data_IF_468317397931
#
_entry.id   IF_468317397931
#
_cell.length_a   1.000
_cell.length_b   1.000
_cell.length_c   1.000
_cell.angle_alpha   90.00
_cell.angle_beta   90.00
_cell.angle_gamma   90.00
#
_symmetry.space_group_name_H-M   'P 1'
#
loop_
_entity.id
_entity.type
_entity.pdbx_description
1 polymer ?
#
# COMPACT_ATOMS: atom_id res chain seq x y z
N UNK A 1 19.16 0.17 13.34
CA UNK A 1 18.86 -1.31 13.04
C UNK A 1 17.29 -1.09 13.27
N UNK A 2 16.84 -1.16 14.21
CA UNK A 2 15.70 -1.23 14.62
C UNK A 2 14.54 0.14 13.79
N UNK A 3 14.84 0.85 13.30
CA UNK A 3 14.06 1.78 12.35
C UNK A 3 13.86 1.21 10.96
N UNK A 4 15.06 0.66 10.70
CA UNK A 4 14.77 -0.21 9.65
C UNK A 4 14.19 -1.22 9.48
N UNK A 5 13.99 -2.38 10.46
CA UNK A 5 13.29 -3.60 10.67
C UNK A 5 11.94 -2.85 10.97
N UNK A 6 11.68 -2.09 11.77
CA UNK A 6 10.33 -1.66 12.22
C UNK A 6 9.48 -1.07 10.98
N UNK A 7 10.26 0.12 9.71
CA UNK A 7 9.80 0.00 8.53
C UNK A 7 9.35 -0.74 7.88
N UNK A 8 9.70 -1.60 7.47
CA UNK A 8 9.70 -2.47 6.76
C UNK A 8 8.42 -3.24 7.50
N UNK A 9 8.52 -3.83 8.69
CA UNK A 9 7.01 -4.64 9.07
C UNK A 9 5.79 -3.43 8.95
N UNK A 10 6.00 -1.81 9.12
CA UNK A 10 5.13 -0.96 8.87
C UNK A 10 4.71 -1.50 7.22
N UNK A 11 5.65 -1.18 6.23
CA UNK A 11 4.94 -1.34 5.09
C UNK A 11 4.60 -2.32 4.80
N UNK A 12 4.83 -3.54 5.14
CA UNK A 12 4.79 -4.95 5.15
C UNK A 12 2.97 -4.93 5.04
N UNK A 13 2.72 -4.22 6.53
CA UNK A 13 1.60 -4.38 7.52
C UNK A 13 0.32 -3.34 6.32
N UNK A 14 1.03 -2.53 6.05
CA UNK A 14 0.15 -1.08 5.61
C UNK A 14 -0.41 -1.81 4.07
N UNK A 15 1.10 -2.67 3.16
CA UNK A 15 0.43 -3.20 2.02
C UNK A 15 -0.63 -4.26 1.86
N UNK A 16 -0.03 -5.46 3.09
CA UNK A 16 -1.33 -6.36 2.66
C UNK A 16 -2.78 -6.00 3.13
N UNK A 17 -2.83 -4.54 4.25
CA UNK A 17 -4.08 -4.67 4.48
C UNK A 17 -4.83 -3.90 3.48
N UNK A 18 -4.13 -3.08 2.70
CA UNK A 18 -4.19 -2.20 1.50
C UNK A 18 -5.01 -2.80 0.01
N UNK A 19 -4.02 -3.56 0.01
CA UNK A 19 -3.93 -4.63 -1.05
C UNK A 19 -5.33 -5.69 -0.75
N UNK A 20 -5.65 -6.18 0.56
CA UNK A 20 -6.96 -6.40 1.07
C UNK A 20 -8.01 -6.24 1.29
N UNK A 21 -7.86 -4.86 1.34
CA UNK A 21 -9.14 -4.08 1.35
C UNK A 21 -9.67 -3.54 -0.32
N UNK A 22 -8.25 -3.32 -0.99
CA UNK A 22 -8.68 -4.01 -2.79
C UNK A 22 -9.70 -4.40 -3.17
N UNK A 23 -9.15 -5.76 -2.94
CA UNK A 23 -9.44 -6.54 -3.15
C UNK A 23 -10.85 -7.13 -3.05
N UNK A 24 -11.01 -6.99 -1.13
CA UNK A 24 -12.25 -6.79 -1.02
C UNK A 24 -13.52 -5.76 -1.58
N UNK A 25 -12.90 -4.96 -1.63
CA UNK A 25 -14.30 -3.58 -2.46
C UNK A 25 -14.07 -4.19 -3.98
N UNK A 26 -13.31 -4.65 -4.62
CA UNK A 26 -13.29 -5.61 -5.91
C UNK A 26 -14.11 -5.94 -6.10
N UNK A 27 -14.41 -7.52 -5.26
CA UNK A 27 -15.18 -8.57 -4.99
C UNK A 27 -16.55 -8.21 -4.69
N UNK A 28 -16.61 -7.62 -4.18
CA UNK A 28 -17.87 -6.65 -2.60
C UNK A 28 -18.49 -5.97 -3.36
N UNK A 29 -18.38 -4.89 -3.95
CA UNK A 29 -18.77 -3.62 -4.55
C UNK A 29 -18.74 -3.31 -5.91
N UNK A 30 -18.62 -4.67 -6.87
CA UNK A 30 -18.23 -3.80 -8.60
C UNK A 30 -19.46 -3.67 -8.91
N UNK A 31 -20.14 -2.71 -8.82
CA UNK A 31 -21.42 -1.92 -9.65
C UNK A 31 -20.47 -0.51 -10.72
N UNK A 32 -19.08 -0.51 -9.95
CA UNK A 32 -18.30 0.13 -10.96
C UNK A 32 -17.20 -0.64 -11.53
N UNK A 33 -16.99 -1.21 -12.73
CA UNK A 33 -16.16 -1.16 -13.35
C UNK A 33 -15.16 -2.25 -12.70
N UNK A 34 -15.75 -3.11 -11.20
CA UNK A 34 -14.38 -4.24 -10.65
C UNK A 34 -14.03 -3.60 -9.87
N UNK A 35 -13.92 -2.29 -9.78
CA UNK A 35 -12.69 -1.89 -8.31
C UNK A 35 -11.96 -1.18 -9.35
N UNK A 36 -11.46 -0.64 -10.49
CA UNK A 36 -10.53 -0.32 -11.64
C UNK A 36 -10.32 1.04 -10.89
N UNK A 37 -11.35 2.26 -10.20
CA UNK A 37 -10.69 3.28 -9.65
C UNK A 37 -10.17 3.12 -8.26
N UNK A 38 -10.42 2.46 -7.94
CA UNK A 38 -9.60 2.28 -6.19
C UNK A 38 -8.42 1.73 -6.00
N UNK A 39 -7.93 0.76 -7.49
CA UNK A 39 -6.73 0.48 -8.16
C UNK A 39 -6.01 1.76 -8.48
N UNK A 40 -6.37 2.62 -9.27
CA UNK A 40 -5.87 3.42 -9.62
C UNK A 40 -5.49 4.37 -8.72
N UNK A 41 -5.38 4.35 -7.18
CA UNK A 41 -5.58 5.79 -5.88
C UNK A 41 -4.62 4.63 -5.48
N UNK A 42 -4.63 3.26 -5.39
CA UNK A 42 -3.80 2.74 -4.45
C UNK A 42 -2.43 2.31 -4.70
N UNK A 43 -2.74 1.95 -6.02
CA UNK A 43 -1.00 1.75 -6.80
C UNK A 43 -0.26 3.17 -6.88
N UNK A 44 -0.25 4.11 -6.77
CA UNK A 44 0.52 5.51 -6.19
C UNK A 44 0.44 5.65 -5.20
N UNK A 45 -0.12 5.17 -4.05
CA UNK A 45 -0.26 5.36 -2.58
C UNK A 45 0.95 4.19 -2.03
N UNK A 46 0.78 3.08 -2.46
CA UNK A 46 1.81 1.65 -2.16
C UNK A 46 3.50 2.41 -2.55
N UNK A 47 2.99 2.95 -3.79
CA UNK A 47 4.34 3.27 -4.50
C UNK A 47 5.28 4.81 -3.57
N UNK A 48 4.19 5.13 -2.83
CA UNK A 48 4.84 6.38 -2.29
C UNK A 48 5.21 5.69 -1.01
N UNK A 49 4.21 4.92 -0.11
CA UNK A 49 4.57 4.22 1.12
C UNK A 49 6.15 3.49 0.87
N UNK A 50 6.64 2.56 -0.18
CA UNK A 50 7.61 2.34 -0.29
C UNK A 50 8.76 3.64 -0.52
N UNK A 51 8.88 4.12 -1.09
CA UNK A 51 9.32 5.72 -1.78
C UNK A 51 9.80 6.39 -0.81
N UNK A 52 8.47 6.06 0.91
CA UNK A 52 9.20 7.29 2.20
C UNK A 52 9.53 6.25 2.78
N UNK A 53 9.50 4.94 2.84
CA UNK A 53 10.43 4.03 3.85
C UNK A 53 12.09 3.99 3.33
N UNK A 54 12.06 4.01 2.14
CA UNK A 54 13.55 4.28 1.26
C UNK A 54 13.99 5.52 1.58
N UNK A 55 13.39 6.19 1.47
CA UNK A 55 14.07 7.57 2.32
C UNK A 55 14.27 7.74 3.09
N UNK A 56 13.47 7.00 4.08
CA UNK A 56 13.80 7.09 5.68
C UNK A 56 15.01 6.14 6.00
N UNK A 57 15.47 5.30 4.80
CA UNK A 57 16.71 4.23 4.98
C UNK A 57 17.96 5.28 4.36
N UNK A 58 17.94 5.82 2.84
CA UNK A 58 18.90 6.15 2.51
C UNK A 58 19.24 7.73 2.37
N UNK A 59 18.30 8.67 2.85
CA UNK A 59 18.59 9.73 2.86
C UNK A 59 17.38 10.50 4.04
N UNK A 60 18.44 11.00 4.78
CA UNK A 60 17.43 11.46 6.37
C UNK A 60 17.43 12.60 5.96
#
# INVERSE_FOLDING_TARGET
MAEKIGGLIGVLMVSVFVIGLAWSISTGFAGFWGGLPFWCIILPILALVIYDYWRSIFRK
#
